data_IF_931906487831
#
_entry.id   IF_931906487831
#
_cell.length_a   1.000
_cell.length_b   1.000
_cell.length_c   1.000
_cell.angle_alpha   90.00
_cell.angle_beta   90.00
_cell.angle_gamma   90.00
#
_symmetry.space_group_name_H-M   'P 1'
#
loop_
_entity.id
_entity.type
_entity.pdbx_description
1 polymer ?
#
# COMPACT_ATOMS: atom_id res chain seq x y z
N UNK A 1 15.06 18.37 -1.21
CA UNK A 1 15.43 17.42 0.07
C UNK A 1 16.51 17.44 0.13
N UNK A 2 17.09 17.18 1.76
CA UNK A 2 18.60 16.85 1.84
C UNK A 2 18.59 15.43 1.81
N UNK A 3 19.40 14.31 1.26
CA UNK A 3 19.86 12.88 1.32
C UNK A 3 19.22 12.30 2.25
N UNK A 4 19.61 12.67 3.60
CA UNK A 4 19.82 12.11 4.32
C UNK A 4 17.97 12.44 5.08
N UNK A 5 16.90 12.96 5.23
CA UNK A 5 15.71 12.85 5.42
C UNK A 5 15.04 11.75 4.71
N UNK A 6 15.32 11.13 3.78
CA UNK A 6 14.81 9.68 2.97
C UNK A 6 14.97 8.28 3.69
N UNK A 7 16.12 8.26 4.09
CA UNK A 7 16.03 6.99 5.06
C UNK A 7 14.88 7.20 6.52
N UNK A 8 15.08 8.03 7.28
CA UNK A 8 14.62 8.24 8.58
C UNK A 8 12.99 7.98 7.71
N UNK A 9 13.06 8.68 6.72
CA UNK A 9 11.15 8.84 6.44
C UNK A 9 10.70 7.14 6.13
N UNK A 10 11.41 6.55 5.51
CA UNK A 10 11.18 4.25 5.28
C UNK A 10 11.19 4.18 6.30
N UNK A 11 12.13 4.30 7.33
CA UNK A 11 12.38 3.68 8.73
C UNK A 11 11.41 4.25 9.50
N UNK A 12 10.93 5.32 9.54
CA UNK A 12 9.27 5.92 10.05
C UNK A 12 8.39 5.16 9.68
N UNK A 13 8.12 5.17 8.25
CA UNK A 13 7.07 4.28 7.84
C UNK A 13 7.11 3.10 8.59
N UNK A 14 7.76 2.08 8.41
CA UNK A 14 7.90 0.95 8.65
C UNK A 14 7.77 0.99 10.27
N UNK A 15 8.02 2.06 11.20
CA UNK A 15 7.94 1.84 12.57
C UNK A 15 6.01 2.17 12.80
N UNK A 16 5.60 2.90 11.67
CA UNK A 16 3.93 3.34 11.91
C UNK A 16 3.34 1.79 11.03
N UNK A 17 4.49 0.94 11.11
CA UNK A 17 3.26 -0.37 10.07
C UNK A 17 2.82 -1.22 11.35
N UNK A 18 4.04 -1.49 12.54
CA UNK A 18 3.83 -1.87 13.60
C UNK A 18 3.28 -1.45 14.34
N UNK A 19 3.01 0.03 14.65
CA UNK A 19 2.32 0.80 15.40
C UNK A 19 1.14 0.82 15.69
N UNK A 20 0.91 1.00 13.93
CA UNK A 20 -0.46 1.14 13.46
C UNK A 20 -1.06 -0.18 13.45
N UNK A 21 -0.48 -1.59 13.19
CA UNK A 21 -0.78 -2.88 13.52
C UNK A 21 -1.32 -3.02 14.72
N UNK A 22 -0.58 -2.74 15.90
CA UNK A 22 -1.07 -3.18 17.34
C UNK A 22 -2.21 -2.31 17.58
N UNK A 23 -1.96 -0.83 16.93
CA UNK A 23 -3.42 -0.09 17.61
C UNK A 23 -4.88 -0.58 16.60
N UNK A 24 -4.48 -1.31 15.29
CA UNK A 24 -5.89 -2.14 14.84
C UNK A 24 -6.31 -2.97 15.84
N UNK A 25 -5.53 -4.52 16.28
CA UNK A 25 -5.23 -4.74 16.65
C UNK A 25 -6.02 -4.81 18.49
N UNK A 26 -6.00 -3.28 18.91
CA UNK A 26 -6.67 -3.07 19.93
C UNK A 26 -8.23 -2.93 19.63
N UNK A 27 -8.43 -2.27 18.84
CA UNK A 27 -9.30 -1.44 18.38
C UNK A 27 -10.90 -2.84 18.90
N UNK A 28 -11.58 -3.29 19.42
CA UNK A 28 -12.37 -3.95 19.92
C UNK A 28 -13.47 -3.64 18.94
N UNK A 29 -13.72 -2.60 18.02
CA UNK A 29 -14.45 -2.87 17.12
C UNK A 29 -14.25 -3.07 15.63
N UNK A 30 -13.03 -3.91 15.71
CA UNK A 30 -12.61 -4.55 14.03
C UNK A 30 -13.26 -6.13 15.07
N UNK A 31 -13.72 -6.64 15.87
CA UNK A 31 -14.01 -7.71 16.56
C UNK A 31 -15.30 -7.96 16.79
N UNK A 32 -15.86 -7.18 15.85
CA UNK A 32 -17.83 -7.70 15.97
C UNK A 32 -18.26 -8.68 14.91
N UNK A 33 -19.64 -9.32 15.30
CA UNK A 33 -19.69 -10.87 15.35
C UNK A 33 -19.44 -10.64 13.27
N UNK A 34 -20.25 -9.54 12.61
CA UNK A 34 -20.42 -9.11 11.13
C UNK A 34 -18.83 -9.43 10.83
N UNK A 35 -17.87 -8.84 11.08
CA UNK A 35 -16.79 -8.62 11.35
C UNK A 35 -15.64 -10.17 10.88
N UNK A 36 -16.49 -10.54 11.62
CA UNK A 36 -16.18 -11.93 12.45
C UNK A 36 -16.16 -13.21 11.40
N UNK A 37 -17.90 -12.89 11.04
CA UNK A 37 -18.26 -13.64 9.37
C UNK A 37 -17.23 -13.38 8.17
N UNK A 38 -16.95 -11.86 8.00
CA UNK A 38 -16.23 -11.44 6.62
C UNK A 38 -14.65 -12.26 6.66
N UNK A 39 -14.15 -11.76 8.35
CA UNK A 39 -12.93 -12.67 8.41
C UNK A 39 -12.86 -14.21 8.31
N UNK A 40 -13.96 -15.08 8.69
CA UNK A 40 -14.14 -16.51 8.21
C UNK A 40 -14.32 -16.63 6.59
N UNK A 41 -14.70 -15.75 5.82
CA UNK A 41 -14.58 -15.28 4.49
C UNK A 41 -13.76 -15.23 3.93
N UNK A 42 -12.50 -14.18 4.77
CA UNK A 42 -11.42 -13.66 4.61
C UNK A 42 -10.56 -15.25 4.18
N UNK A 43 -10.33 -16.02 5.41
CA UNK A 43 -9.73 -17.12 5.99
C UNK A 43 -9.99 -18.23 4.76
N UNK A 44 -11.38 -18.46 4.30
CA UNK A 44 -12.21 -19.17 3.26
C UNK A 44 -11.15 -19.08 1.85
N UNK A 45 -11.27 -17.81 1.65
CA UNK A 45 -11.25 -16.84 0.29
C UNK A 45 -9.44 -16.96 0.61
N UNK A 46 -8.89 -16.69 1.39
CA UNK A 46 -7.36 -16.82 1.54
C UNK A 46 -6.97 -18.15 1.37
N UNK A 47 -7.93 -19.34 1.42
CA UNK A 47 -7.56 -20.86 0.98
C UNK A 47 -7.60 -21.26 -0.14
N UNK A 48 -8.43 -20.71 -0.93
CA UNK A 48 -9.41 -20.75 -2.53
C UNK A 48 -8.44 -20.03 -2.94
N UNK A 49 -7.91 -18.69 -2.59
CA UNK A 49 -6.57 -17.76 -3.51
C UNK A 49 -5.59 -18.92 -3.44
N UNK A 50 -5.36 -19.75 -2.50
CA UNK A 50 -3.94 -20.59 -2.14
C UNK A 50 -4.33 -21.75 -3.31
N UNK A 51 -5.56 -22.07 -2.84
CA UNK A 51 -5.93 -23.31 -4.09
C UNK A 51 -5.65 -23.27 -5.35
N UNK A 52 -6.47 -22.15 -6.02
CA UNK A 52 -6.02 -21.52 -7.50
C UNK A 52 -4.92 -20.87 -7.89
N UNK A 53 -3.91 -20.59 -6.75
CA UNK A 53 -2.35 -20.52 -6.79
C UNK A 53 -1.96 -21.76 -7.24
N UNK A 54 -1.97 -22.92 -6.40
CA UNK A 54 -1.73 -23.79 -6.52
C UNK A 54 -1.31 -25.12 -7.57
N UNK A 55 -2.53 -24.35 -8.41
CA UNK A 55 -3.07 -25.73 -9.84
C UNK A 55 -2.05 -25.27 -10.70
N UNK A 56 -1.60 -24.58 -11.61
CA UNK A 56 -0.78 -24.92 -12.41
C UNK A 56 0.49 -25.10 -11.95
N UNK A 57 1.15 -24.91 -10.62
CA UNK A 57 2.18 -25.61 -9.68
C UNK A 57 2.24 -26.89 -9.75
N UNK A 58 0.86 -27.66 -9.05
CA UNK A 58 0.51 -28.91 -9.22
C UNK A 58 0.41 -29.46 -10.55
N UNK A 59 0.05 -29.14 -11.55
CA UNK A 59 -0.60 -29.83 -12.83
C UNK A 59 0.88 -30.28 -13.68
N UNK A 60 1.69 -28.93 -13.58
CA UNK A 60 3.33 -28.97 -13.71
C UNK A 60 3.63 -29.92 -13.76
N UNK A 61 3.64 -30.71 -12.16
CA UNK A 61 4.58 -31.27 -11.05
C UNK A 61 3.66 -33.12 -11.69
N UNK A 62 2.19 -32.76 -11.70
CA UNK A 62 1.96 -34.35 -12.40
C UNK A 62 2.00 -34.59 -13.68
N UNK A 63 2.18 -33.62 -14.95
CA UNK A 63 2.77 -33.76 -15.91
C UNK A 63 3.77 -34.20 -15.97
N UNK A 64 5.03 -33.39 -15.07
CA UNK A 64 6.36 -33.96 -15.28
C UNK A 64 6.47 -35.71 -14.45
N UNK A 65 5.69 -35.92 -13.66
CA UNK A 65 5.65 -37.09 -13.42
C UNK A 65 5.00 -38.02 -14.19
N UNK A 66 4.04 -37.74 -14.86
CA UNK A 66 4.08 -38.73 -16.01
C UNK A 66 4.61 -38.64 -17.36
N UNK A 67 5.14 -38.15 -17.72
CA UNK A 67 6.41 -37.86 -18.30
C UNK A 67 8.17 -38.38 -18.05
N UNK A 68 8.11 -38.66 -16.81
CA UNK A 68 9.42 -39.10 -15.77
C UNK A 68 8.76 -40.89 -16.44
N UNK A 69 7.92 -41.34 -16.53
CA UNK A 69 7.86 -42.87 -16.57
C UNK A 69 8.22 -42.83 -18.54
N UNK A 70 8.22 -42.02 -19.32
CA UNK A 70 8.47 -42.52 -20.71
C UNK A 70 10.03 -41.19 -20.52
N UNK A 71 10.74 -40.69 -20.24
CA UNK A 71 11.96 -39.96 -20.13
C UNK A 71 12.81 -39.68 -18.84
N UNK A 72 14.02 -39.82 -18.71
CA UNK A 72 15.03 -39.54 -17.46
C UNK A 72 15.13 -38.39 -17.20
N UNK A 73 14.06 -37.78 -16.72
CA UNK A 73 14.69 -36.33 -16.09
C UNK A 73 15.23 -36.04 -14.83
N UNK A 74 15.29 -37.01 -14.62
CA UNK A 74 16.48 -36.59 -12.91
C UNK A 74 17.95 -36.56 -12.78
N UNK A 75 18.17 -36.84 -14.30
CA UNK A 75 19.74 -36.48 -14.58
C UNK A 75 20.08 -35.09 -15.06
N UNK A 76 19.20 -34.50 -15.61
CA UNK A 76 19.35 -33.20 -16.04
C UNK A 76 18.85 -32.26 -14.61
N UNK A 77 18.24 -32.24 -14.10
CA UNK A 77 17.98 -30.93 -12.90
C UNK A 77 16.69 -30.42 -13.83
N UNK A 78 15.86 -30.80 -14.48
CA UNK A 78 15.13 -29.95 -15.21
C UNK A 78 13.95 -29.43 -14.84
N UNK A 79 12.62 -30.89 -14.04
CA UNK A 79 12.08 -30.69 -13.28
C UNK A 79 11.95 -29.40 -12.17
N UNK A 80 13.17 -29.47 -11.19
CA UNK A 80 13.21 -28.55 -10.45
C UNK A 80 13.64 -27.32 -10.43
N UNK A 81 14.24 -26.95 -11.92
CA UNK A 81 14.13 -25.59 -12.95
C UNK A 81 12.83 -25.53 -13.03
N UNK A 82 12.13 -26.19 -13.69
CA UNK A 82 11.30 -25.55 -14.30
C UNK A 82 9.99 -25.37 -13.47
N UNK A 83 9.61 -26.12 -12.47
CA UNK A 83 9.26 -26.23 -11.12
C UNK A 83 9.43 -24.70 -10.16
N UNK A 84 10.85 -24.36 -10.04
CA UNK A 84 11.06 -23.19 -9.13
C UNK A 84 10.55 -22.13 -10.30
N UNK A 85 11.15 -22.47 -11.44
CA UNK A 85 10.76 -20.56 -12.75
C UNK A 85 9.14 -20.73 -12.40
N UNK A 86 8.16 -21.73 -12.51
CA UNK A 86 6.67 -21.64 -12.32
C UNK A 86 6.78 -20.65 -10.83
N UNK A 87 7.52 -21.42 -9.97
CA UNK A 87 6.98 -21.01 -8.80
C UNK A 87 7.03 -19.07 -8.70
N UNK A 88 8.17 -19.17 -9.14
CA UNK A 88 8.93 -17.75 -9.54
C UNK A 88 8.47 -16.80 -10.60
N UNK A 89 7.42 -17.11 -11.37
CA UNK A 89 6.91 -16.15 -12.08
C UNK A 89 5.67 -16.06 -11.16
N UNK A 90 5.03 -17.37 -11.17
CA UNK A 90 3.31 -16.88 -10.25
C UNK A 90 3.72 -15.39 -9.04
N UNK A 91 4.83 -16.26 -8.07
CA UNK A 91 5.11 -15.12 -7.07
C UNK A 91 5.70 -13.95 -7.11
N UNK A 92 6.68 -13.68 -7.99
CA UNK A 92 7.57 -12.82 -7.87
C UNK A 92 7.00 -11.66 -9.41
N UNK A 93 7.11 -12.46 -10.34
CA UNK A 93 6.11 -11.50 -11.80
C UNK A 93 4.58 -11.49 -12.19
N UNK A 94 4.39 -12.53 -11.63
CA UNK A 94 2.62 -12.01 -11.47
C UNK A 94 1.93 -11.82 -10.54
N UNK A 95 2.63 -11.93 -9.32
CA UNK A 95 2.10 -11.45 -7.78
C UNK A 95 0.60 -12.03 -7.65
N UNK A 96 0.38 -12.81 -7.96
CA UNK A 96 -0.94 -14.00 -8.07
C UNK A 96 -1.59 -13.29 -6.78
N UNK A 97 -1.77 -13.50 -5.69
CA UNK A 97 -1.86 -13.41 -4.50
C UNK A 97 -1.82 -12.10 -4.05
N UNK A 98 -0.95 -10.92 -4.09
CA UNK A 98 -1.93 -9.81 -4.43
C UNK A 98 -2.59 -9.19 -5.05
N UNK A 99 -2.81 -9.68 -6.41
CA UNK A 99 -3.77 -9.45 -7.24
C UNK A 99 -5.40 -9.83 -6.37
N UNK A 100 -5.35 -11.01 -5.99
CA UNK A 100 -6.41 -11.61 -5.74
C UNK A 100 -6.77 -10.80 -4.87
N UNK A 101 -6.20 -11.36 -3.50
CA UNK A 101 -6.41 -9.78 -2.57
C UNK A 101 -7.04 -8.79 -3.02
N UNK A 102 -6.50 -7.51 -3.68
CA UNK A 102 -6.45 -6.48 -4.49
C UNK A 102 -8.01 -6.66 -4.91
N UNK A 103 -8.56 -7.79 -5.43
CA UNK A 103 -9.72 -7.92 -5.96
C UNK A 103 -11.26 -8.21 -4.98
N UNK A 104 -10.60 -8.64 -3.45
CA UNK A 104 -11.27 -8.81 -2.80
C UNK A 104 -11.70 -7.54 -2.39
N UNK A 105 -11.74 -6.41 -2.32
CA UNK A 105 -12.12 -4.83 -2.15
C UNK A 105 -13.57 -4.89 -2.94
N UNK A 106 -13.43 -5.08 -4.54
CA UNK A 106 -14.54 -4.83 -4.86
C UNK A 106 -15.93 -5.87 -4.83
N UNK A 107 -15.29 -6.73 -3.98
CA UNK A 107 -16.55 -8.07 -3.88
C UNK A 107 -17.04 -7.35 -1.89
N UNK A 108 -16.59 -6.53 -1.89
CA UNK A 108 -16.78 -6.23 0.02
C UNK A 108 -17.13 -4.81 0.14
N UNK A 109 -17.76 -4.31 0.70
CA UNK A 109 -17.67 -2.88 1.17
C UNK A 109 -17.50 -2.74 2.63
N UNK A 110 -16.80 -3.70 2.96
CA UNK A 110 -15.95 -4.66 4.41
C UNK A 110 -14.93 -3.29 4.82
N UNK A 111 -14.04 -3.82 3.55
CA UNK A 111 -12.82 -2.39 3.64
C UNK A 111 -12.77 -0.94 3.90
N UNK A 112 -13.59 -0.06 3.44
CA UNK A 112 -14.02 1.06 3.70
C UNK A 112 -14.62 1.62 5.28
N UNK A 113 -15.85 0.12 5.29
CA UNK A 113 -16.57 0.15 6.78
C UNK A 113 -15.27 -0.04 7.96
N UNK A 114 -14.04 -1.36 7.77
CA UNK A 114 -12.69 -1.27 8.71
C UNK A 114 -12.17 0.01 8.68
N UNK A 115 -11.62 0.96 7.73
CA UNK A 115 -10.83 2.08 7.46
C UNK A 115 -11.65 3.03 8.90
N UNK A 116 -12.98 2.97 8.34
CA UNK A 116 -13.82 4.32 9.18
C UNK A 116 -13.85 3.90 10.52
N UNK A 117 -14.39 2.83 10.84
CA UNK A 117 -14.21 2.13 12.54
C UNK A 117 -12.87 2.49 13.02
N UNK A 118 -11.72 1.73 12.19
CA UNK A 118 -10.49 2.16 12.89
C UNK A 118 -9.96 3.46 13.14
N UNK A 119 -10.41 4.70 11.63
CA UNK A 119 -10.38 6.38 12.58
C UNK A 119 -11.07 6.52 13.56
N UNK A 120 -12.09 6.23 13.58
CA UNK A 120 -12.79 6.27 14.96
C UNK A 120 -12.13 6.09 16.24
N UNK A 121 -11.71 5.02 15.97
CA UNK A 121 -10.92 4.14 17.21
C UNK A 121 -9.92 5.39 17.62
N UNK A 122 -9.19 5.76 16.71
CA UNK A 122 -7.96 6.54 16.67
C UNK A 122 -8.71 7.88 17.34
N UNK A 123 -9.22 8.41 16.88
CA UNK A 123 -9.63 9.73 17.34
C UNK A 123 -9.95 9.30 19.23
N UNK A 124 -11.06 8.63 19.56
CA UNK A 124 -11.45 8.14 20.19
C UNK A 124 -9.92 7.92 21.42
N UNK A 125 -9.08 7.41 21.01
CA UNK A 125 -8.05 7.06 22.01
C UNK A 125 -7.56 8.34 22.05
N UNK A 126 -6.57 9.01 21.17
CA UNK A 126 -6.44 10.81 21.09
C UNK A 126 -7.16 11.93 22.42
N UNK A 127 -8.66 11.67 22.24
CA UNK A 127 -9.19 12.20 23.51
C UNK A 127 -8.64 11.65 24.74
N UNK A 128 -8.46 10.47 25.21
CA UNK A 128 -8.50 10.06 26.02
C UNK A 128 -7.17 9.95 26.59
N UNK A 129 -5.79 10.21 25.55
CA UNK A 129 -4.59 10.09 26.23
C UNK A 129 -4.02 11.81 26.59
N UNK A 130 -5.13 12.37 25.77
CA UNK A 130 -5.00 14.05 25.91
C UNK A 130 -6.04 14.76 26.82
N UNK A 131 -7.02 13.57 27.68
CA UNK A 131 -7.80 14.32 28.61
C UNK A 131 -7.40 15.51 29.35
N UNK A 132 -5.89 15.77 29.87
CA UNK A 132 -5.50 16.34 30.80
C UNK A 132 -4.94 17.53 30.04
N UNK A 133 -4.72 18.03 28.77
CA UNK A 133 -4.42 18.64 27.96
C UNK A 133 -5.28 19.71 27.85
N UNK A 134 -4.91 21.02 27.12
CA UNK A 134 -5.67 22.22 27.14
C UNK A 134 -6.80 21.44 25.70
N UNK A 135 -8.09 21.99 26.11
CA UNK A 135 -8.94 21.41 24.47
C UNK A 135 -8.76 22.67 23.66
N UNK A 136 -8.37 23.20 23.85
CA UNK A 136 -8.15 24.37 22.60
C UNK A 136 -6.63 24.46 21.74
N UNK A 137 -5.56 23.49 22.31
CA UNK A 137 -4.55 23.12 21.90
C UNK A 137 -4.83 21.75 20.80
N UNK A 138 -5.82 20.67 20.65
CA UNK A 138 -6.10 19.94 20.18
C UNK A 138 -6.14 19.59 19.08
N UNK A 139 -5.84 19.10 18.37
CA UNK A 139 -5.87 18.34 17.23
C UNK A 139 -7.74 18.35 17.01
N UNK A 140 -8.61 18.73 15.48
CA UNK A 140 -9.70 18.61 15.12
C UNK A 140 -9.23 16.95 15.12
N UNK A 141 -10.83 16.27 15.09
CA UNK A 141 -11.26 14.95 15.03
C UNK A 141 -11.42 14.74 13.40
N UNK A 142 -10.84 13.14 13.14
CA UNK A 142 -11.18 13.14 11.26
C UNK A 142 -12.41 12.29 10.96
N UNK A 143 -12.74 11.44 12.25
CA UNK A 143 -13.95 10.83 11.95
C UNK A 143 -15.44 11.64 11.39
N UNK A 144 -15.82 12.67 12.19
CA UNK A 144 -17.00 13.33 12.42
C UNK A 144 -16.57 13.31 10.47
N UNK A 145 -15.77 14.43 10.84
CA UNK A 145 -15.64 14.88 9.18
C UNK A 145 -15.55 14.72 8.37
N UNK A 146 -14.91 13.30 8.34
CA UNK A 146 -14.91 12.53 7.08
C UNK A 146 -16.04 11.68 6.85
N UNK A 147 -16.97 11.13 7.75
CA UNK A 147 -18.37 10.72 7.45
C UNK A 147 -19.21 11.52 7.18
N UNK A 148 -18.71 12.93 6.80
CA UNK A 148 -19.89 14.11 6.31
C UNK A 148 -19.97 14.40 4.44
N UNK A 149 -18.21 13.72 4.40
CA UNK A 149 -17.88 13.31 3.08
C UNK A 149 -18.76 11.48 2.70
N UNK A 150 -19.73 12.30 2.30
CA UNK A 150 -20.43 10.85 1.60
C UNK A 150 -19.68 10.64 0.50
N UNK A 151 -19.43 9.50 -0.31
CA UNK A 151 -18.58 8.82 -1.44
C UNK A 151 -19.91 8.56 -2.27
N UNK A 152 -21.31 8.64 -1.72
CA UNK A 152 -21.89 8.93 -2.73
C UNK A 152 -23.10 10.19 -2.84
N UNK A 153 -22.66 11.49 -2.35
CA UNK A 153 -23.93 12.47 -2.07
C UNK A 153 -23.02 13.45 -2.27
N UNK A 154 -22.49 13.31 -3.83
CA UNK A 154 -22.02 15.09 -4.36
C UNK A 154 -22.71 14.92 -5.69
N UNK A 155 -23.14 16.03 -6.34
CA UNK A 155 -23.66 16.41 -7.49
C UNK A 155 -22.39 17.18 -8.40
N UNK A 156 -21.37 16.02 -8.99
CA UNK A 156 -20.64 16.31 -10.34
C UNK A 156 -21.30 16.53 -11.42
N UNK A 157 -21.23 17.60 -11.85
CA UNK A 157 -21.39 17.81 -13.26
C UNK A 157 -21.14 16.67 -13.91
N UNK A 158 -20.70 15.97 -14.07
CA UNK A 158 -20.13 14.78 -14.91
C UNK A 158 -20.93 13.36 -14.42
N UNK A 159 -21.57 12.81 -15.36
CA UNK A 159 -22.00 12.02 -15.07
C UNK A 159 -21.45 10.86 -14.18
N UNK A 160 -21.37 10.53 -12.22
CA UNK A 160 -21.09 9.30 -12.15
C UNK A 160 -21.97 8.07 -12.14
N UNK A 161 -21.83 7.70 -13.33
CA UNK A 161 -22.48 6.23 -14.01
C UNK A 161 -21.95 5.30 -12.41
N UNK A 162 -22.51 4.94 -11.68
CA UNK A 162 -22.56 3.60 -10.88
C UNK A 162 -21.54 2.78 -11.57
N UNK A 163 -20.10 2.88 -12.13
CA UNK A 163 -19.91 2.39 -12.89
C UNK A 163 -19.29 0.75 -12.51
N UNK A 164 -20.73 -0.05 -12.99
CA UNK A 164 -20.92 -1.80 -12.62
C UNK A 164 -19.48 -2.01 -12.00
N UNK A 165 -19.85 -2.82 -10.81
CA UNK A 165 -18.23 -3.43 -10.27
C UNK A 165 -17.66 -4.38 -11.20
N UNK A 166 -18.04 -4.89 -12.29
CA UNK A 166 -17.63 -5.69 -13.27
C UNK A 166 -16.73 -4.68 -14.28
N UNK A 167 -16.60 -3.02 -14.74
CA UNK A 167 -16.22 -2.32 -15.00
C UNK A 167 -15.23 -1.37 -14.11
N UNK A 168 -15.26 -1.92 -12.94
CA UNK A 168 -14.10 -1.49 -12.01
C UNK A 168 -12.98 -2.73 -12.20
N UNK A 169 -13.13 -4.36 -11.91
CA UNK A 169 -12.72 -5.46 -11.74
C UNK A 169 -12.24 -5.62 -13.49
N UNK A 170 -12.40 -5.13 -14.59
CA UNK A 170 -12.07 -5.83 -15.91
C UNK A 170 -10.58 -4.19 -15.73
N UNK A 171 -11.28 -2.80 -15.45
CA UNK A 171 -9.90 -1.95 -15.43
C UNK A 171 -8.69 -2.18 -14.66
N UNK A 172 -8.96 -3.15 -13.69
CA UNK A 172 -7.97 -3.19 -12.98
C UNK A 172 -7.29 -4.56 -13.29
N UNK A 173 -8.18 -5.69 -14.17
CA UNK A 173 -7.46 -6.77 -14.19
C UNK A 173 -6.20 -6.31 -15.50
N UNK A 174 -6.77 -5.38 -16.69
CA UNK A 174 -5.91 -4.70 -17.54
C UNK A 174 -4.61 -3.99 -16.96
N UNK A 175 -4.99 -3.22 -15.83
CA UNK A 175 -3.84 -2.42 -15.52
C UNK A 175 -2.74 -3.89 -14.97
N UNK A 176 -3.54 -4.69 -14.18
CA UNK A 176 -2.59 -5.46 -13.73
C UNK A 176 -1.64 -6.59 -14.46
N UNK A 177 -2.64 -6.99 -15.85
CA UNK A 177 -2.36 -7.49 -16.95
C UNK A 177 -0.99 -7.21 -17.76
N UNK A 178 -1.54 -5.13 -17.93
CA UNK A 178 -0.20 -4.72 -18.64
C UNK A 178 1.07 -4.32 -17.64
N UNK A 179 1.16 -4.69 -16.38
CA UNK A 179 2.47 -4.75 -15.52
C UNK A 179 2.83 -6.00 -15.56
N UNK A 180 2.11 -6.95 -15.26
CA UNK A 180 2.86 -8.88 -15.24
C UNK A 180 3.37 -8.51 -16.74
N UNK A 181 2.90 -7.80 -17.84
CA UNK A 181 3.52 -8.11 -19.18
C UNK A 181 4.56 -7.74 -18.89
N UNK A 182 5.20 -6.27 -18.90
CA UNK A 182 6.16 -5.70 -18.48
C UNK A 182 6.89 -5.89 -17.18
N UNK A 183 6.45 -6.77 -16.52
CA UNK A 183 7.85 -7.55 -15.53
C UNK A 183 8.26 -9.07 -16.32
N UNK A 184 7.07 -9.46 -16.81
CA UNK A 184 7.53 -10.86 -17.59
C UNK A 184 8.08 -10.48 -19.04
N UNK A 185 8.08 -9.27 -19.60
CA UNK A 185 9.20 -8.95 -20.55
C UNK A 185 10.79 -8.64 -20.16
N UNK A 186 10.51 -7.31 -19.28
CA UNK A 186 11.83 -7.64 -18.29
C UNK A 186 12.72 -9.01 -18.27
N UNK A 187 11.83 -9.91 -17.32
CA UNK A 187 12.29 -10.75 -16.76
C UNK A 187 12.64 -11.75 -18.50
N UNK A 188 11.74 -11.88 -19.35
CA UNK A 188 12.47 -12.85 -20.34
C UNK A 188 13.28 -12.03 -21.49
N UNK A 189 13.73 -10.45 -21.26
CA UNK A 189 15.47 -9.73 -21.72
C UNK A 189 16.16 -10.28 -20.86
N UNK A 190 16.07 -10.58 -19.65
CA UNK A 190 17.17 -11.09 -18.78
C UNK A 190 18.15 -12.42 -19.40
N UNK A 191 17.82 -12.98 -20.15
CA UNK A 191 17.94 -14.12 -20.71
C UNK A 191 18.74 -14.32 -22.36
N UNK A 192 18.47 -12.69 -22.99
CA UNK A 192 19.30 -12.68 -23.62
C UNK A 192 21.03 -12.43 -23.70
N UNK A 193 22.02 -13.48 -24.23
CA UNK A 193 23.22 -13.20 -23.60
C UNK A 193 23.91 -11.83 -23.39
N UNK A 194 23.87 -11.12 -24.40
CA UNK A 194 24.37 -9.71 -24.43
C UNK A 194 23.73 -8.40 -23.75
N UNK A 195 22.53 -8.61 -24.11
CA UNK A 195 21.59 -7.13 -23.27
C UNK A 195 21.40 -8.13 -21.86
N UNK A 196 20.49 -8.77 -21.43
CA UNK A 196 20.04 -9.37 -20.16
C UNK A 196 20.82 -9.29 -18.93
N UNK A 197 22.60 -8.86 -18.28
CA UNK A 197 22.77 -8.66 -17.37
C UNK A 197 22.76 -6.99 -17.58
N UNK A 198 22.28 -6.33 -18.41
CA UNK A 198 22.18 -4.76 -18.53
C UNK A 198 20.59 -4.70 -17.76
N UNK A 199 19.23 -5.15 -18.19
CA UNK A 199 18.45 -5.25 -17.82
C UNK A 199 17.55 -4.54 -16.88
N UNK A 200 18.15 -5.38 -15.41
CA UNK A 200 17.93 -5.57 -14.33
C UNK A 200 18.30 -4.20 -13.78
N UNK A 201 19.69 -3.82 -13.71
CA UNK A 201 20.33 -2.63 -13.18
C UNK A 201 19.12 -1.48 -13.82
N UNK A 202 19.65 -1.34 -15.77
CA UNK A 202 18.88 -0.63 -16.16
C UNK A 202 17.35 -0.20 -16.04
N UNK A 203 16.32 -1.08 -15.16
CA UNK A 203 14.63 -1.47 -15.23
C UNK A 203 14.90 -0.69 -14.07
N UNK A 204 15.84 -0.86 -12.75
CA UNK A 204 15.77 -0.15 -11.64
C UNK A 204 16.45 0.60 -11.27
N UNK A 205 17.06 1.29 -12.34
CA UNK A 205 17.87 2.74 -12.00
C UNK A 205 16.42 3.97 -12.99
N UNK A 206 15.44 3.59 -13.70
CA UNK A 206 15.13 3.72 -14.38
C UNK A 206 13.50 3.84 -13.37
N UNK A 207 13.30 3.02 -12.85
CA UNK A 207 11.98 2.90 -11.59
C UNK A 207 12.09 3.62 -10.69
N UNK A 208 13.88 3.64 -9.71
CA UNK A 208 13.93 4.30 -8.93
C UNK A 208 14.37 5.92 -9.10
N UNK A 209 14.71 6.54 -10.24
CA UNK A 209 15.41 8.04 -10.63
C UNK A 209 14.67 8.62 -10.46
N UNK A 210 13.15 8.63 -10.75
CA UNK A 210 11.92 9.18 -10.33
C UNK A 210 11.40 9.04 -9.03
N UNK A 211 12.49 8.65 -8.27
CA UNK A 211 11.57 8.26 -6.78
C UNK A 211 12.53 8.28 -5.76
N UNK A 212 13.72 8.12 -5.70
CA UNK A 212 14.42 8.80 -4.83
C UNK A 212 15.85 9.22 -5.62
N UNK A 213 15.67 10.27 -6.93
CA UNK A 213 16.57 10.85 -7.21
C UNK A 213 17.70 10.06 -8.03
N UNK A 214 18.65 10.84 -8.42
CA UNK A 214 19.71 10.41 -10.10
C UNK A 214 20.70 9.39 -8.69
N UNK A 215 21.05 10.37 -7.88
CA UNK A 215 22.55 9.51 -6.91
C UNK A 215 21.74 8.21 -6.12
N UNK A 216 20.92 8.33 -5.82
CA UNK A 216 20.87 7.04 -5.24
C UNK A 216 20.39 5.90 -5.84
N UNK A 217 19.67 6.41 -7.00
CA UNK A 217 19.32 5.04 -8.04
C UNK A 217 20.23 4.70 -9.19
N UNK A 218 21.48 5.58 -8.87
CA UNK A 218 22.83 5.07 -9.38
C UNK A 218 23.51 4.21 -9.25
N UNK A 219 23.78 4.58 -7.63
CA UNK A 219 24.08 3.48 -6.71
C UNK A 219 23.33 1.90 -6.86
N UNK A 220 22.09 2.24 -6.54
CA UNK A 220 21.02 0.64 -7.20
C UNK A 220 21.30 -0.06 -8.37
N UNK A 221 21.97 0.75 -9.53
CA UNK A 221 22.02 0.42 -11.17
C UNK A 221 23.75 -0.17 -10.93
N UNK A 222 24.37 0.27 -9.94
CA UNK A 222 26.01 0.10 -9.75
C UNK A 222 25.96 -1.32 -8.91
N UNK A 223 25.23 -1.35 -7.96
CA UNK A 223 25.36 -2.55 -7.27
C UNK A 223 24.76 -3.65 -8.04
N UNK A 224 23.77 -3.29 -8.62
CA UNK A 224 22.91 -4.11 -9.85
C UNK A 224 23.63 -5.35 -10.64
N UNK A 225 25.25 -4.89 -10.80
CA UNK A 225 26.04 -5.88 -11.56
C UNK A 225 26.62 -6.58 -10.67
N UNK A 226 26.67 -6.21 -9.43
CA UNK A 226 27.51 -7.18 -8.62
C UNK A 226 26.37 -8.11 -7.59
N UNK A 227 25.18 -7.40 -7.40
CA UNK A 227 23.87 -8.54 -6.73
C UNK A 227 23.41 -9.68 -7.90
N UNK A 228 22.86 -10.93 -7.27
CA UNK A 228 22.19 -12.24 -7.79
C UNK A 228 21.04 -11.33 -7.99
N UNK A 229 20.53 -11.73 -9.56
CA UNK A 229 19.56 -11.13 -10.50
C UNK A 229 18.17 -11.13 -9.30
N UNK A 230 18.27 -12.44 -8.52
CA UNK A 230 16.78 -12.58 -7.78
C UNK A 230 16.96 -11.44 -5.85
N UNK A 231 18.18 -11.46 -6.05
CA UNK A 231 17.48 -9.82 -5.18
C UNK A 231 17.16 -8.33 -5.65
N UNK A 232 17.53 -8.38 -7.12
CA UNK A 232 16.80 -7.05 -7.58
C UNK A 232 15.62 -7.29 -8.42
N UNK A 233 14.77 -8.57 -8.70
CA UNK A 233 13.91 -8.61 -8.95
C UNK A 233 13.13 -8.43 -7.46
N UNK A 234 13.49 -8.97 -6.32
CA UNK A 234 13.00 -9.30 -4.96
C UNK A 234 12.62 -7.81 -4.65
N UNK A 235 13.34 -6.58 -5.06
CA UNK A 235 13.79 -4.77 -4.59
C UNK A 235 12.46 -4.68 -5.42
N UNK A 236 12.65 -4.70 -6.94
CA UNK A 236 11.73 -4.17 -7.55
C UNK A 236 10.28 -4.49 -7.21
N UNK A 237 9.84 -6.14 -7.25
CA UNK A 237 8.66 -6.20 -6.47
C UNK A 237 8.25 -6.06 -5.53
N UNK A 238 9.25 -5.88 -4.63
CA UNK A 238 8.30 -4.76 -2.97
C UNK A 238 8.73 -3.44 -3.21
N UNK A 239 9.11 -2.79 -4.22
CA UNK A 239 8.77 -1.13 -4.72
C UNK A 239 7.53 -1.27 -5.23
N UNK A 240 6.93 -1.94 -6.33
CA UNK A 240 6.07 -1.93 -6.97
C UNK A 240 4.74 -2.53 -6.09
N UNK A 241 5.22 -3.44 -5.83
CA UNK A 241 3.90 -3.71 -4.28
C UNK A 241 3.67 -3.04 -3.67
N UNK A 242 4.56 -2.41 -3.00
CA UNK A 242 4.46 -1.30 -1.51
C UNK A 242 3.35 -0.15 -2.33
N UNK A 243 3.73 0.68 -3.51
CA UNK A 243 3.51 1.18 -4.27
C UNK A 243 1.75 1.35 -4.58
N UNK A 244 1.87 0.02 -4.82
CA UNK A 244 0.43 -0.38 -5.44
C UNK A 244 -0.28 -0.31 -4.17
N UNK A 245 -0.20 -1.07 -2.79
CA UNK A 245 -0.65 -1.59 -2.13
C UNK A 245 -1.25 -0.17 -1.49
N UNK A 246 -0.19 0.76 -1.12
CA UNK A 246 -0.57 1.95 -1.03
C UNK A 246 -1.27 2.56 -1.38
N UNK A 247 -1.82 3.14 -2.93
CA UNK A 247 -2.46 3.61 -3.57
C UNK A 247 -4.31 2.52 -3.28
N UNK A 248 -4.18 1.72 -3.02
CA UNK A 248 -5.39 0.86 -2.42
C UNK A 248 -5.74 0.94 -1.14
N UNK A 249 -5.16 0.79 -0.49
CA UNK A 249 -5.48 1.37 1.67
C UNK A 249 -5.64 2.48 1.55
N UNK A 250 -4.96 3.23 0.73
CA UNK A 250 -5.52 4.74 0.84
C UNK A 250 -6.99 5.43 0.43
N UNK A 251 -7.40 4.70 -0.79
CA UNK A 251 -8.46 5.13 -1.61
C UNK A 251 -9.92 5.33 -0.39
N UNK A 252 -10.03 4.34 0.63
CA UNK A 252 -10.75 5.21 1.59
C UNK A 252 -11.34 6.80 1.55
N UNK A 253 -9.91 7.23 1.91
CA UNK A 253 -9.76 8.71 2.03
C UNK A 253 -10.12 9.35 0.90
N UNK A 254 -8.90 9.11 -0.17
CA UNK A 254 -8.97 9.73 -1.38
C UNK A 254 -10.16 9.78 -2.32
N UNK A 255 -11.27 8.52 -1.83
CA UNK A 255 -12.85 8.78 -2.23
C UNK A 255 -13.54 9.32 -1.96
N UNK A 256 -13.28 9.96 -0.91
CA UNK A 256 -14.31 11.00 0.25
C UNK A 256 -13.33 12.20 0.04
N UNK A 257 -12.40 13.13 -0.01
CA UNK A 257 -12.08 13.93 -0.56
C UNK A 257 -11.32 14.25 -1.93
N UNK A 258 -11.78 15.10 -2.10
CA UNK A 258 -11.59 15.18 -4.19
C UNK A 258 -10.50 15.78 -4.27
N UNK A 259 -9.27 14.72 -4.83
CA UNK A 259 -8.47 15.19 -5.08
C UNK A 259 -8.43 14.84 -6.84
N UNK A 260 -7.82 15.94 -7.32
CA UNK A 260 -7.24 16.08 -8.71
C UNK A 260 -6.64 15.01 -9.27
N UNK A 261 -6.66 13.99 -10.47
CA UNK A 261 -5.34 13.54 -10.47
C UNK A 261 -3.67 13.71 -10.19
N UNK A 262 -3.73 15.27 -10.52
CA UNK A 262 -2.38 15.61 -10.45
C UNK A 262 -1.99 16.09 -9.20
N UNK A 263 -3.27 16.74 -8.43
CA UNK A 263 -2.74 17.01 -6.79
C UNK A 263 -2.46 15.08 -6.41
N UNK A 264 -3.28 14.27 -6.57
CA UNK A 264 -3.45 12.97 -6.01
C UNK A 264 -1.81 11.99 -5.95
N UNK A 265 -1.49 12.76 -7.65
CA UNK A 265 0.08 11.99 -7.48
C UNK A 265 1.08 13.14 -7.24
N UNK A 266 0.73 14.28 -6.90
CA UNK A 266 1.80 15.29 -6.10
C UNK A 266 1.59 14.59 -4.70
N UNK A 267 0.93 14.73 -4.29
CA UNK A 267 0.89 14.33 -2.63
C UNK A 267 1.42 13.03 -2.48
N UNK A 268 0.89 11.94 -3.16
CA UNK A 268 2.08 10.58 -3.39
C UNK A 268 3.40 10.40 -3.48
N UNK A 269 3.75 11.55 -3.74
CA UNK A 269 5.10 11.76 -4.42
C UNK A 269 6.01 12.31 -3.18
N UNK A 270 5.11 13.40 -2.93
CA UNK A 270 5.77 13.91 -1.37
C UNK A 270 5.98 13.05 -0.34
N UNK A 271 5.01 12.18 0.04
CA UNK A 271 4.90 11.32 0.91
C UNK A 271 5.79 10.03 0.91
N UNK A 272 6.29 9.97 -0.60
CA UNK A 272 6.93 8.80 -1.13
C UNK A 272 7.33 7.64 -0.03
N UNK A 273 8.49 8.36 0.81
CA UNK A 273 9.48 7.46 1.53
C UNK A 273 9.08 6.87 2.55
N UNK A 274 7.77 7.85 3.31
CA UNK A 274 7.49 7.28 4.25
C UNK A 274 5.95 6.20 4.06
N UNK A 275 5.46 6.31 2.92
CA UNK A 275 4.36 4.99 2.20
C UNK A 275 5.19 4.31 1.91
N UNK A 276 6.34 4.13 1.44
CA UNK A 276 6.49 2.94 1.03
C UNK A 276 7.97 2.04 2.00
N UNK A 277 7.98 3.21 3.02
CA UNK A 277 8.08 2.27 4.96
C UNK A 277 7.11 1.23 4.76
N UNK A 278 5.83 2.04 4.88
CA UNK A 278 4.77 1.57 5.62
C UNK A 278 4.05 0.51 4.45
N UNK A 279 4.46 0.71 3.20
CA UNK A 279 3.60 0.04 2.44
C UNK A 279 4.76 -1.58 2.75
N UNK A 280 5.50 -1.21 2.11
CA UNK A 280 6.74 -2.44 2.41
C UNK A 280 6.76 -3.18 3.74
N UNK A 281 6.33 -2.73 4.79
CA UNK A 281 6.31 -3.02 6.22
C UNK A 281 4.95 -4.16 6.32
N UNK A 282 3.99 -3.81 5.45
CA UNK A 282 2.51 -4.86 5.24
C UNK A 282 2.63 -5.39 3.66
N UNK A 283 3.61 -5.19 2.92
CA UNK A 283 4.11 -6.41 1.68
C UNK A 283 4.24 -7.27 2.55
N UNK A 284 5.17 -7.32 3.15
CA UNK A 284 6.24 -8.61 4.17
C UNK A 284 4.95 -8.91 4.85
N UNK A 285 4.30 -8.59 5.63
CA UNK A 285 3.33 -9.14 6.13
C UNK A 285 2.40 -10.33 5.27
N UNK A 286 1.96 -9.45 4.04
CA UNK A 286 1.25 -9.97 3.38
C UNK A 286 1.95 -11.40 2.63
N UNK A 287 3.03 -11.50 2.26
CA UNK A 287 4.00 -12.18 1.61
C UNK A 287 3.72 -13.77 2.73
N UNK A 288 3.88 -13.29 3.59
CA UNK A 288 3.91 -14.41 4.69
C UNK A 288 2.73 -15.33 4.66
N UNK A 289 2.62 -16.68 4.07
CA UNK A 289 1.27 -17.35 3.69
C UNK A 289 0.46 -17.89 5.05
N UNK A 290 -1.11 -17.84 4.96
CA UNK A 290 -1.89 -18.47 5.94
C UNK A 290 -3.08 -17.07 6.19
N UNK A 291 -2.21 -15.46 6.35
CA UNK A 291 -2.97 -14.77 6.84
C UNK A 291 -3.04 -13.53 6.13
N UNK A 292 -2.85 -13.79 4.75
CA UNK A 292 -2.75 -12.74 4.06
C UNK A 292 -3.90 -11.82 3.65
N UNK A 293 -4.83 -11.99 4.01
CA UNK A 293 -6.58 -11.28 3.56
C UNK A 293 -6.65 -10.91 5.21
N UNK A 294 -7.04 -11.07 5.98
CA UNK A 294 -6.64 -10.66 7.69
C UNK A 294 -5.61 -9.95 8.06
N UNK A 295 -4.26 -10.26 7.17
CA UNK A 295 -3.27 -8.44 7.76
C UNK A 295 -3.89 -7.98 6.95
N UNK A 296 -4.56 -7.95 5.48
CA UNK A 296 -4.84 -6.74 4.47
C UNK A 296 -6.03 -6.01 5.57
N UNK A 297 -7.33 -6.60 6.17
CA UNK A 297 -7.98 -6.35 6.45
C UNK A 297 -7.15 -5.38 8.14
N UNK A 298 -6.28 -5.73 8.87
CA UNK A 298 -4.95 -5.02 9.87
C UNK A 298 -4.99 -3.87 8.69
N UNK A 299 -4.20 -4.15 7.27
CA UNK A 299 -3.70 -2.64 6.82
C UNK A 299 -4.22 -1.68 6.43
N UNK A 300 -5.61 -1.80 6.10
CA UNK A 300 -6.31 -1.24 5.85
C UNK A 300 -6.76 -0.30 7.15
N UNK A 301 -7.18 -1.22 8.40
CA UNK A 301 -7.51 -0.47 9.75
C UNK A 301 -6.03 0.64 9.78
N UNK A 302 -5.51 -0.20 9.67
CA UNK A 302 -3.84 0.43 10.27
C UNK A 302 -3.43 1.76 9.33
N UNK A 303 -3.81 1.78 8.23
CA UNK A 303 -3.81 2.99 6.92
C UNK A 303 -4.55 4.17 7.58
N UNK A 304 -5.76 4.30 8.31
CA UNK A 304 -6.73 5.03 8.65
C UNK A 304 -5.67 6.07 10.16
N UNK A 305 -4.95 4.84 10.85
CA UNK A 305 -4.05 5.82 11.67
C UNK A 305 -3.26 6.46 11.01
N UNK A 306 -2.22 5.82 9.88
CA UNK A 306 -0.88 6.38 8.98
C UNK A 306 -1.70 8.08 8.93
N UNK A 307 -3.06 7.79 7.92
CA UNK A 307 -3.32 9.08 7.40
C UNK A 307 -3.35 10.30 8.77
N UNK A 308 -3.55 9.88 9.92
CA UNK A 308 -3.77 10.65 11.17
C UNK A 308 -2.60 11.21 11.70
N UNK A 309 -1.55 11.25 10.95
CA UNK A 309 -0.37 11.38 11.04
C UNK A 309 0.62 12.27 9.89
N UNK A 310 0.12 11.91 8.60
CA UNK A 310 0.43 12.56 8.14
C UNK A 310 -0.31 13.48 6.42
N UNK A 311 -1.41 13.63 6.96
CA UNK A 311 -2.66 14.64 6.68
C UNK A 311 -2.60 15.25 7.83
N UNK A 312 -3.33 16.36 6.91
CA UNK A 312 -4.18 17.34 8.92
C UNK A 312 -5.80 16.44 8.60
N UNK A 313 -6.20 17.28 9.91
CA UNK A 313 -7.64 16.58 9.76
C UNK A 313 -8.45 17.66 8.78
N UNK A 314 -9.37 16.79 8.03
CA UNK A 314 -10.26 17.67 6.82
C UNK A 314 -11.09 18.36 7.73
N UNK A 315 -11.67 19.47 7.15
CA UNK A 315 -12.51 20.52 7.68
C UNK A 315 -13.76 19.49 7.18
N UNK A 316 -15.05 20.45 7.56
CA UNK A 316 -16.32 20.03 7.08
C UNK A 316 -16.82 20.21 5.88
N UNK A 317 -17.61 19.19 4.82
CA UNK A 317 -17.73 19.73 4.24
C UNK A 317 -17.87 21.02 3.40
N UNK A 318 -18.97 22.26 3.52
CA UNK A 318 -19.17 23.53 3.35
C UNK A 318 -17.59 24.49 3.00
N UNK A 319 -16.60 23.51 4.10
CA UNK A 319 -15.03 24.60 4.02
C UNK A 319 -14.12 23.62 3.32
N UNK A 320 -14.79 22.58 2.58
CA UNK A 320 -13.84 21.57 1.60
C UNK A 320 -12.68 22.46 0.42
N UNK A 321 -13.19 23.30 -0.10
CA UNK A 321 -12.86 23.89 -0.94
C UNK A 321 -11.25 24.53 -1.16
N UNK A 322 -10.72 24.10 -1.97
CA UNK A 322 -9.08 24.01 -1.99
C UNK A 322 -8.45 23.39 -0.53
N UNK A 323 -9.19 22.56 0.09
CA UNK A 323 -8.59 21.90 1.12
C UNK A 323 -7.68 20.33 0.58
N UNK A 324 -8.09 20.14 -0.28
CA UNK A 324 -7.10 19.26 -1.08
C UNK A 324 -6.13 19.93 -1.84
N UNK A 325 -5.42 21.23 -1.99
CA UNK A 325 -4.61 21.90 -2.49
C UNK A 325 -3.30 22.05 -1.42
N UNK A 326 -4.18 22.15 -0.25
CA UNK A 326 -3.37 22.24 1.41
C UNK A 326 -2.48 21.37 1.18
N UNK A 327 -2.54 20.05 1.47
CA UNK A 327 -2.58 18.73 1.65
C UNK A 327 -1.32 18.39 0.81
N UNK A 328 -1.55 18.81 -0.52
CA UNK A 328 -0.42 18.25 -1.27
C UNK A 328 1.38 18.03 -1.09
N UNK A 329 1.64 19.79 -0.31
CA UNK A 329 2.74 19.31 0.27
C UNK A 329 2.79 19.02 1.84
N UNK A 330 3.51 18.17 2.71
CA UNK A 330 3.59 17.55 4.02
C UNK A 330 4.16 18.73 4.68
N UNK A 331 3.52 19.94 5.14
CA UNK A 331 4.42 20.84 5.68
C UNK A 331 5.09 20.52 7.03
N UNK A 332 4.46 19.52 7.48
CA UNK A 332 5.17 19.08 9.06
C UNK A 332 6.14 17.75 9.00
N UNK A 333 6.79 17.64 7.78
CA UNK A 333 7.64 16.38 7.71
C UNK A 333 8.74 16.67 8.47
N UNK A 334 9.77 17.64 8.24
CA UNK A 334 10.92 17.88 8.73
C UNK A 334 10.26 17.57 10.33
N UNK A 335 9.41 18.18 10.69
CA UNK A 335 9.26 18.01 13.22
C UNK A 335 8.97 16.46 12.69
N UNK A 336 7.80 15.85 11.84
CA UNK A 336 7.66 14.77 11.81
C UNK A 336 8.79 13.88 11.98
N UNK A 337 9.85 13.26 11.30
CA UNK A 337 10.87 12.92 10.96
C UNK A 337 12.08 12.53 12.69
N UNK A 338 11.78 13.99 12.92
CA UNK A 338 12.64 13.95 14.01
C UNK A 338 12.03 14.02 15.25
N UNK A 339 10.78 13.61 15.57
CA UNK A 339 9.89 13.30 16.51
C UNK A 339 10.35 11.90 17.56
N UNK A 340 10.21 11.85 18.18
CA UNK A 340 10.44 10.75 19.53
C UNK A 340 9.06 9.34 18.95
N UNK A 341 9.28 8.27 18.42
CA UNK A 341 7.80 8.15 18.76
C UNK A 341 6.37 8.14 19.97
N UNK A 342 7.31 8.05 21.09
CA UNK A 342 6.17 8.74 21.93
C UNK A 342 5.36 9.81 22.08
N UNK A 343 6.09 10.74 20.82
CA UNK A 343 5.24 12.18 20.63
C UNK A 343 4.81 12.24 19.82
N UNK A 344 4.61 11.84 18.70
CA UNK A 344 4.38 11.67 17.28
C UNK A 344 2.91 12.63 17.05
N UNK A 345 2.18 12.12 18.45
CA UNK A 345 0.75 13.09 18.15
C UNK A 345 0.84 14.67 18.35
N UNK A 346 2.18 15.38 18.95
CA UNK A 346 1.93 16.51 18.92
C UNK A 346 1.60 17.06 17.97
N UNK A 347 2.48 16.74 17.24
CA UNK A 347 2.10 17.68 15.53
C UNK A 347 1.46 18.54 15.22
N UNK A 348 -0.04 17.27 14.93
CA UNK A 348 -1.19 18.22 14.65
C UNK A 348 -1.64 18.83 15.55
N UNK A 349 -1.26 19.12 16.91
CA UNK A 349 -1.92 20.35 18.23
C UNK A 349 -0.56 21.49 17.47
N UNK A 350 -0.18 21.62 17.03
CA UNK A 350 1.16 22.83 16.38
C UNK A 350 0.48 23.35 15.53
N UNK A 351 0.34 22.88 14.00
CA UNK A 351 -0.46 23.23 13.41
C UNK A 351 -1.69 23.55 13.46
N UNK A 352 -2.94 23.11 13.84
CA UNK A 352 -3.82 23.66 14.78
C UNK A 352 -3.50 25.10 15.16
N UNK A 353 -2.72 25.51 15.99
CA UNK A 353 -2.47 26.45 16.82
C UNK A 353 -2.13 27.47 15.97
N UNK A 354 -1.33 27.18 14.55
CA UNK A 354 -0.45 28.24 13.54
C UNK A 354 -1.64 28.32 12.59
N UNK A 355 -2.47 27.88 12.48
CA UNK A 355 -3.79 28.19 11.70
C UNK A 355 -4.40 29.07 11.99
N UNK A 356 -4.71 29.01 13.64
CA UNK A 356 -5.64 29.92 14.38
C UNK A 356 -5.59 31.29 14.34
N UNK A 357 -4.06 31.13 14.37
CA UNK A 357 -3.10 32.80 14.83
C UNK A 357 -2.80 33.49 13.45
N UNK A 358 -3.68 32.60 12.19
CA UNK A 358 -3.35 33.06 11.21
C UNK A 358 -4.61 34.03 10.94
N UNK A 359 -6.11 33.06 11.27
CA UNK A 359 -7.28 33.40 11.61
C UNK A 359 -7.37 34.67 11.97
N UNK A 360 -6.98 34.99 13.22
CA UNK A 360 -7.00 36.28 14.48
C UNK A 360 -6.47 37.26 14.01
N UNK A 361 -6.13 37.21 12.78
CA UNK A 361 -4.77 38.74 12.39
C UNK A 361 -5.06 39.06 11.12
N UNK A 362 -5.92 38.51 10.44
CA UNK A 362 -7.48 39.07 9.01
C UNK A 362 -8.46 39.95 9.96
#
# INVERSE_FOLDING_TARGET
>A
MSNVDIPNAILRGAQLTIVGALRALQNPRLFNETLYKQAAIAVAASLAIRLVIAIPTVLVRILLWFFGFIIDFQSSGFDVRTVSGLAFIEKSVLQLPFFLMACMRFVSPAMDEMFMKSLQWVDQTYVVKHKADDPSTLRAMYYPNLQMYNSDSVPSNEPHEKKSSYVAIMAFCQKYARRAGISMAIYLLTFMPWIGPFVLPAASFYSLNKAVGPLPAMVFFMLGFVLPKRWMVFFLQGFFASRSLMRELLEPYFSRIHFTKDQKNRWFRDREAVLFGFGLGFYMLLKTPWVGVLVYGIAEASTAYLITKITDPPPAPSESAGFAETQIAWKNKHEFLKLRLDDIDKLNEQAANREDRHFHKE
#
